data_IF_119967365163
#
_entry.id   IF_119967365163
#
_cell.length_a   1.000
_cell.length_b   1.000
_cell.length_c   1.000
_cell.angle_alpha   90.00
_cell.angle_beta   90.00
_cell.angle_gamma   90.00
#
_symmetry.space_group_name_H-M   'P 1'
#
loop_
_entity.id
_entity.type
_entity.pdbx_description
1 polymer ?
#
# COMPACT_ATOMS: atom_id res chain seq x y z
N UNK A 1 37.36 10.56 -34.84
CA UNK A 1 37.32 11.06 -33.96
C UNK A 1 36.38 11.72 -33.64
N UNK A 2 35.29 12.38 -34.96
CA UNK A 2 34.07 12.77 -35.37
C UNK A 2 32.72 11.60 -34.35
N UNK A 3 32.95 10.26 -34.84
CA UNK A 3 31.85 9.54 -34.74
C UNK A 3 32.20 8.94 -32.94
N UNK A 4 33.51 9.23 -32.31
CA UNK A 4 33.51 9.08 -30.98
C UNK A 4 33.00 10.09 -30.22
N UNK A 5 32.43 11.61 -30.60
CA UNK A 5 32.27 12.69 -30.27
C UNK A 5 30.86 12.60 -30.07
N UNK A 6 30.27 11.95 -31.53
CA UNK A 6 28.57 12.30 -31.61
C UNK A 6 28.16 10.96 -30.62
N UNK A 7 28.95 9.84 -30.35
CA UNK A 7 28.64 8.88 -29.58
C UNK A 7 28.55 9.23 -27.91
N UNK A 8 29.22 10.03 -27.75
CA UNK A 8 29.21 10.66 -26.33
C UNK A 8 28.38 11.70 -26.18
N UNK A 9 27.88 11.94 -27.09
CA UNK A 9 26.78 13.72 -27.01
C UNK A 9 25.57 12.53 -26.83
N UNK A 10 25.13 11.30 -27.80
CA UNK A 10 24.03 10.55 -27.51
C UNK A 10 24.22 9.67 -26.45
N UNK A 11 24.88 9.96 -25.63
CA UNK A 11 25.47 8.50 -24.35
C UNK A 11 24.83 9.61 -23.33
N UNK A 12 25.50 11.15 -23.37
CA UNK A 12 24.81 12.13 -22.74
C UNK A 12 23.28 12.97 -22.38
N UNK A 13 23.04 12.75 -23.72
CA UNK A 13 21.23 12.88 -24.26
C UNK A 13 20.69 11.76 -23.68
N UNK A 14 20.96 10.52 -23.93
CA UNK A 14 20.37 9.10 -23.30
C UNK A 14 20.08 9.11 -21.80
N UNK A 15 21.53 9.95 -21.04
CA UNK A 15 21.51 9.65 -19.71
C UNK A 15 20.72 10.88 -19.06
N UNK A 16 20.44 12.01 -19.67
CA UNK A 16 19.62 12.76 -19.62
C UNK A 16 17.76 12.20 -19.49
N UNK A 17 17.56 11.59 -20.71
CA UNK A 17 16.23 11.21 -20.62
C UNK A 17 16.24 10.29 -19.77
N UNK A 18 17.20 9.61 -19.15
CA UNK A 18 17.17 8.61 -18.16
C UNK A 18 16.28 9.12 -16.51
N UNK A 19 16.87 10.07 -16.57
CA UNK A 19 17.28 10.99 -14.57
C UNK A 19 15.92 11.29 -15.16
N UNK A 20 15.54 12.08 -16.36
CA UNK A 20 14.27 12.71 -16.59
C UNK A 20 12.99 11.77 -16.12
N UNK A 21 13.39 10.66 -17.11
CA UNK A 21 12.21 9.27 -16.32
C UNK A 21 11.86 9.15 -15.19
N UNK A 22 13.26 8.66 -15.16
CA UNK A 22 13.39 8.37 -13.42
C UNK A 22 12.23 9.41 -12.70
N UNK A 23 13.04 10.37 -12.56
CA UNK A 23 12.01 12.05 -11.85
C UNK A 23 10.68 11.66 -11.99
N UNK A 24 10.19 11.32 -13.28
CA UNK A 24 8.83 11.80 -13.70
C UNK A 24 8.22 10.13 -12.94
N UNK A 25 8.91 9.38 -13.09
CA UNK A 25 8.17 8.01 -12.50
C UNK A 25 8.13 7.81 -11.08
N UNK A 26 9.32 8.28 -10.30
CA UNK A 26 9.20 8.93 -8.83
C UNK A 26 7.82 10.16 -8.09
N UNK A 27 7.67 11.06 -9.26
CA UNK A 27 6.86 12.14 -9.25
C UNK A 27 5.29 11.39 -9.46
N UNK A 28 5.44 10.20 -10.08
CA UNK A 28 4.09 9.85 -10.47
C UNK A 28 3.38 8.82 -9.48
N UNK A 29 4.62 7.98 -8.87
CA UNK A 29 4.44 7.30 -7.91
C UNK A 29 4.10 7.97 -6.42
N UNK A 30 4.50 8.82 -6.07
CA UNK A 30 4.49 9.93 -5.19
C UNK A 30 3.15 10.55 -5.23
N UNK A 31 2.53 10.59 -6.56
CA UNK A 31 0.89 11.46 -6.93
C UNK A 31 0.40 9.99 -6.69
N UNK A 32 0.57 9.38 -6.88
CA UNK A 32 -0.18 7.31 -7.07
C UNK A 32 -0.64 7.19 -5.66
N UNK A 33 0.59 7.46 -4.49
CA UNK A 33 1.18 7.22 -2.94
C UNK A 33 -0.36 7.82 -2.55
N UNK A 34 -0.25 9.49 -2.66
CA UNK A 34 -1.27 10.24 -2.36
C UNK A 34 -2.89 10.15 -2.65
N UNK A 35 -2.92 9.74 -4.08
CA UNK A 35 -3.92 9.86 -4.33
C UNK A 35 -4.77 7.91 -3.80
N UNK A 36 -4.14 7.24 -3.80
CA UNK A 36 -4.39 5.87 -2.74
C UNK A 36 -5.04 6.70 -1.34
N UNK A 37 -3.72 7.48 -0.68
CA UNK A 37 -4.16 7.73 0.39
C UNK A 37 -5.87 8.25 0.82
N UNK A 38 -6.18 9.41 -0.67
CA UNK A 38 -7.48 9.95 -0.85
C UNK A 38 -8.33 8.90 -0.91
N UNK A 39 -8.26 7.56 -1.65
CA UNK A 39 -8.93 6.75 -2.10
C UNK A 39 -9.46 5.84 -1.19
N UNK A 40 -8.76 5.57 0.15
CA UNK A 40 -9.02 5.08 1.17
C UNK A 40 -9.71 5.80 2.43
N UNK A 41 -9.43 6.99 2.40
CA UNK A 41 -10.57 7.57 3.06
C UNK A 41 -12.01 7.77 2.01
N UNK A 42 -11.91 7.72 0.90
CA UNK A 42 -13.46 7.58 0.01
C UNK A 42 -14.09 6.51 0.41
N UNK A 43 -13.25 5.72 -0.02
CA UNK A 43 -13.82 3.91 0.66
C UNK A 43 -14.58 3.73 1.52
N UNK A 44 -13.91 4.21 2.85
CA UNK A 44 -13.96 4.22 4.35
C UNK A 44 -15.44 5.47 4.05
N UNK A 45 -15.33 6.22 4.00
CA UNK A 45 -16.53 7.50 3.79
C UNK A 45 -17.92 6.55 3.48
N UNK A 46 -17.55 6.13 2.38
CA UNK A 46 -18.45 4.91 1.49
C UNK A 46 -18.93 4.27 2.51
N UNK A 47 -18.11 3.49 3.32
CA UNK A 47 -18.59 2.14 4.39
C UNK A 47 -19.23 2.37 5.34
N UNK A 48 -19.10 3.94 5.59
CA UNK A 48 -19.28 4.54 7.38
C UNK A 48 -20.49 5.27 6.74
N UNK A 49 -20.99 5.13 5.47
CA UNK A 49 -22.68 5.61 5.00
C UNK A 49 -23.01 4.74 3.81
N UNK A 50 -23.25 3.87 3.62
CA UNK A 50 -23.96 2.48 2.88
C UNK A 50 -25.25 2.84 2.64
N UNK A 51 -26.41 3.85 3.26
CA UNK A 51 -27.37 3.76 3.18
C UNK A 51 -28.40 4.70 3.37
N UNK A 52 -28.21 5.96 2.41
CA UNK A 52 -29.32 6.72 2.25
C UNK A 52 -30.15 6.42 1.59
N UNK A 53 -30.48 5.28 1.45
CA UNK A 53 -31.95 4.12 0.84
C UNK A 53 -32.27 3.95 2.22
N UNK A 54 -33.65 4.57 2.11
CA UNK A 54 -34.64 4.14 3.19
C UNK A 54 -35.02 2.58 3.47
N UNK A 55 -34.58 2.33 4.87
CA UNK A 55 -36.14 1.44 5.78
C UNK A 55 -35.50 1.08 7.22
N UNK A 56 -36.49 1.80 8.02
CA UNK A 56 -37.08 1.59 9.68
C UNK A 56 -37.03 -0.03 9.53
N UNK A 57 -35.96 -0.76 10.40
CA UNK A 57 -36.92 -1.50 11.29
C UNK A 57 -36.56 -1.37 12.59
N UNK A 58 -37.16 -1.09 13.79
CA UNK A 58 -36.68 -1.22 15.27
C UNK A 58 -37.10 -2.81 15.60
N UNK A 59 -36.44 -2.79 16.29
CA UNK A 59 -36.87 -3.99 17.56
C UNK A 59 -35.68 -4.39 18.76
N UNK A 60 -36.31 -4.56 19.68
CA UNK A 60 -36.04 -4.26 21.63
C UNK A 60 -35.14 -5.16 21.83
N UNK A 61 -34.52 -4.93 23.07
CA UNK A 61 -33.13 -5.27 23.48
C UNK A 61 -32.71 -6.17 24.04
N UNK A 62 -31.70 -7.10 24.49
CA UNK A 62 -31.35 -8.28 25.33
C UNK A 62 -30.04 -7.59 25.38
N UNK A 63 -29.57 -7.42 26.94
CA UNK A 63 -29.19 -7.83 28.06
C UNK A 63 -27.45 -7.28 27.69
N UNK A 64 -26.92 -6.36 28.26
CA UNK A 64 -25.41 -5.96 28.12
C UNK A 64 -24.30 -7.33 28.82
N UNK A 65 -23.44 -7.59 28.12
CA UNK A 65 -21.59 -7.91 28.75
C UNK A 65 -21.06 -5.90 28.58
N UNK A 66 -20.40 -5.64 29.53
CA UNK A 66 -19.85 -3.84 29.45
C UNK A 66 -18.43 -4.57 28.84
N UNK A 67 -18.34 -5.23 27.21
CA UNK A 67 -17.17 -4.62 27.15
C UNK A 67 -17.44 -3.03 26.35
N UNK A 68 -16.77 -1.91 27.29
CA UNK A 68 -16.73 -0.72 26.24
C UNK A 68 -16.50 -1.18 24.87
N UNK A 69 -17.54 -1.45 24.31
CA UNK A 69 -17.23 -1.54 22.58
C UNK A 69 -17.36 0.04 21.89
N UNK A 70 -15.96 -0.24 21.94
CA UNK A 70 -14.79 1.20 21.25
C UNK A 70 -15.60 1.29 19.71
N UNK A 71 -15.82 2.37 19.71
CA UNK A 71 -17.15 2.86 18.59
C UNK A 71 -16.63 2.49 17.43
N UNK A 72 -16.91 2.40 16.21
CA UNK A 72 -15.76 1.95 14.90
C UNK A 72 -15.48 3.36 14.53
N UNK A 73 -16.19 4.47 15.14
CA UNK A 73 -15.77 5.98 14.71
C UNK A 73 -14.28 6.17 15.95
N UNK A 74 -14.47 5.91 16.91
CA UNK A 74 -12.85 5.83 17.75
C UNK A 74 -11.77 4.98 17.01
N UNK A 75 -12.15 3.59 16.81
CA UNK A 75 -11.40 3.03 16.06
C UNK A 75 -10.73 3.76 14.49
N UNK A 76 -11.63 3.95 13.85
CA UNK A 76 -11.37 5.07 12.91
C UNK A 76 -9.96 6.49 13.25
N UNK A 77 -10.90 7.02 14.14
CA UNK A 77 -10.10 8.29 15.05
C UNK A 77 -8.02 7.58 15.45
N UNK A 78 -8.32 6.64 16.01
CA UNK A 78 -7.21 5.88 16.14
C UNK A 78 -6.18 5.70 14.49
N UNK A 79 -6.45 5.17 13.77
CA UNK A 79 -6.26 4.62 12.39
C UNK A 79 -5.94 6.28 11.71
N UNK A 80 -6.80 7.03 11.54
CA UNK A 80 -6.83 7.96 11.04
C UNK A 80 -5.12 9.29 11.82
N UNK A 81 -5.23 8.86 12.84
CA UNK A 81 -4.03 9.42 13.48
C UNK A 81 -2.61 9.01 13.46
N UNK A 82 -2.99 7.77 12.79
CA UNK A 82 -1.59 6.86 12.46
C UNK A 82 -1.14 7.29 10.86
N UNK A 83 -1.80 7.64 10.75
CA UNK A 83 -1.72 8.24 8.85
C UNK A 83 -1.21 9.48 9.21
N UNK A 84 -2.15 10.64 10.17
CA UNK A 84 -1.61 11.77 10.21
C UNK A 84 -0.14 12.19 10.65
N UNK A 85 0.41 10.97 11.25
CA UNK A 85 2.00 10.96 11.72
C UNK A 85 2.85 10.55 9.95
N UNK A 86 2.10 9.39 9.50
CA UNK A 86 2.50 9.24 7.91
C UNK A 86 2.95 10.39 6.42
N UNK A 87 1.80 11.07 6.68
CA UNK A 87 1.64 12.48 5.98
C UNK A 87 3.06 13.70 7.05
N UNK A 88 2.63 13.53 8.16
CA UNK A 88 3.89 14.22 9.13
C UNK A 88 5.24 13.76 8.74
N UNK A 89 5.68 12.73 8.20
CA UNK A 89 6.84 11.88 7.65
C UNK A 89 7.91 11.66 9.25
N UNK A 90 6.54 11.61 10.34
CA UNK A 90 6.78 11.27 11.82
C UNK A 90 6.77 9.51 11.79
N UNK A 91 7.99 9.08 11.05
CA UNK A 91 7.78 7.29 11.01
C UNK A 91 8.18 6.62 11.99
N UNK A 92 8.82 6.73 13.01
CA UNK A 92 8.71 6.26 14.54
C UNK A 92 7.20 6.27 14.66
N UNK A 93 6.50 7.04 14.98
CA UNK A 93 4.76 7.47 15.60
C UNK A 93 4.13 6.82 14.62
N UNK A 94 4.39 6.90 13.26
CA UNK A 94 3.57 6.45 12.55
C UNK A 94 3.42 4.34 12.53
N UNK A 95 4.68 4.32 12.61
CA UNK A 95 5.23 2.66 12.79
C UNK A 95 4.17 2.26 14.09
N UNK A 96 4.89 2.80 14.82
CA UNK A 96 4.17 2.56 16.72
C UNK A 96 2.81 2.53 16.29
N UNK A 97 1.81 3.56 15.81
CA UNK A 97 0.63 3.65 15.72
C UNK A 97 0.04 2.59 15.10
N UNK A 98 0.41 2.52 14.05
CA UNK A 98 -0.06 1.73 13.16
C UNK A 98 0.31 0.19 13.60
N UNK A 99 1.25 -0.37 14.21
CA UNK A 99 0.97 -1.76 15.18
C UNK A 99 0.30 -1.84 15.99
N UNK A 100 -0.11 -0.44 16.98
CA UNK A 100 -0.82 -0.74 18.02
C UNK A 100 -2.23 -0.79 17.81
N UNK A 101 -2.45 0.04 16.22
CA UNK A 101 -4.02 -0.18 15.66
C UNK A 101 -4.26 -1.12 15.46
N UNK A 102 -3.17 -2.72 14.43
CA UNK A 102 -3.37 -3.69 14.26
C UNK A 102 -3.41 -4.88 15.38
N UNK A 103 -2.66 -4.69 16.73
CA UNK A 103 -3.07 -5.47 17.71
C UNK A 103 -4.02 -5.19 18.79
N UNK A 104 -4.75 -3.94 18.62
CA UNK A 104 -6.11 -3.83 19.03
C UNK A 104 -7.04 -4.70 18.39
N UNK A 105 -6.74 -4.37 17.13
CA UNK A 105 -7.83 -4.52 16.35
C UNK A 105 -7.75 -4.94 15.51
N UNK A 106 -7.54 -6.66 15.18
CA UNK A 106 -6.91 -7.64 14.39
C UNK A 106 -8.18 -8.43 13.60
N UNK A 107 -9.02 -8.11 13.89
CA UNK A 107 -10.46 -8.47 12.93
C UNK A 107 -11.40 -7.05 11.82
N UNK A 108 -10.49 -6.24 12.51
CA UNK A 108 -11.13 -4.78 12.09
C UNK A 108 -11.28 -4.63 10.29
N UNK A 109 -12.22 -3.90 9.61
CA UNK A 109 -12.01 -4.03 8.24
C UNK A 109 -10.82 -3.72 8.02
N UNK A 110 -10.17 -2.16 8.54
CA UNK A 110 -8.96 -1.33 8.00
C UNK A 110 -7.65 -2.13 8.51
N UNK A 111 -7.50 -3.35 9.40
CA UNK A 111 -6.31 -3.92 9.91
C UNK A 111 -5.66 -4.63 8.85
N UNK A 112 -5.79 -4.78 7.52
CA UNK A 112 -5.27 -5.08 6.39
C UNK A 112 -4.62 -3.86 5.64
N UNK A 113 -5.41 -2.76 5.73
CA UNK A 113 -4.97 -1.63 5.43
C UNK A 113 -3.45 -0.93 6.30
N UNK A 114 -3.94 -1.20 7.37
CA UNK A 114 -2.89 -1.00 8.53
C UNK A 114 -1.20 -1.76 8.70
N UNK A 115 -1.55 -2.88 7.92
CA UNK A 115 -0.32 -3.52 7.86
C UNK A 115 0.23 -3.17 6.70
N UNK A 116 -0.51 -2.99 5.63
CA UNK A 116 -0.06 -2.31 4.17
C UNK A 116 0.55 -0.91 4.41
N UNK A 117 0.22 -0.25 5.01
CA UNK A 117 0.56 1.32 5.52
C UNK A 117 2.09 1.11 6.46
N UNK A 118 1.69 -0.17 7.36
CA UNK A 118 3.09 0.02 8.42
C UNK A 118 4.50 -0.78 7.30
N UNK A 119 4.33 -1.45 6.33
CA UNK A 119 4.65 -1.87 5.08
C UNK A 119 5.71 -0.71 4.55
N UNK A 120 4.90 0.21 3.92
CA UNK A 120 5.22 1.50 2.95
C UNK A 120 6.27 2.10 4.06
N UNK A 121 5.35 2.92 5.62
CA UNK A 121 6.82 3.58 6.26
C UNK A 121 7.79 2.68 6.39
N UNK A 122 7.89 1.44 6.90
CA UNK A 122 9.19 0.85 6.93
C UNK A 122 9.66 0.44 5.84
N UNK A 123 9.56 0.32 4.42
CA UNK A 123 10.27 0.81 3.34
C UNK A 123 10.89 2.43 3.61
N UNK A 124 9.87 3.59 4.07
CA UNK A 124 10.38 4.66 3.80
C UNK A 124 11.22 4.59 4.70
N UNK A 125 11.48 4.01 5.91
CA UNK A 125 12.76 3.83 7.10
C UNK A 125 13.66 3.33 7.04
N UNK A 126 13.54 2.50 5.79
CA UNK A 126 14.66 1.52 5.25
C UNK A 126 14.80 -0.32 5.83
N UNK A 127 13.33 -0.37 6.81
CA UNK A 127 13.65 -1.37 7.53
C UNK A 127 12.70 -2.41 6.51
N UNK A 128 13.44 -3.00 5.56
CA UNK A 128 13.55 -3.72 4.70
C UNK A 128 12.32 -4.71 4.91
N UNK A 129 13.17 -5.65 6.12
CA UNK A 129 12.84 -6.98 6.71
C UNK A 129 11.50 -7.05 7.06
N UNK A 130 11.54 -5.86 8.02
CA UNK A 130 9.98 -5.38 9.02
C UNK A 130 8.60 -5.01 7.30
N UNK A 131 8.47 -4.17 6.71
CA UNK A 131 8.54 -4.23 5.22
C UNK A 131 8.05 -5.49 5.04
N UNK A 132 8.42 -6.19 4.74
CA UNK A 132 8.48 -7.39 4.23
C UNK A 132 7.57 -8.68 4.34
N UNK A 133 7.60 -8.38 5.94
CA UNK A 133 6.95 -8.60 7.19
C UNK A 133 5.63 -8.68 7.06
N UNK A 134 5.40 -7.03 7.07
CA UNK A 134 4.21 -6.31 6.92
C UNK A 134 3.12 -6.95 5.80
N UNK A 135 3.72 -6.30 4.54
CA UNK A 135 2.85 -7.15 3.36
C UNK A 135 3.01 -8.40 3.40
N UNK A 136 3.76 -9.43 4.27
CA UNK A 136 3.22 -10.74 3.77
C UNK A 136 2.20 -11.03 4.89
N UNK A 137 2.61 -10.55 5.99
CA UNK A 137 0.78 -10.69 6.65
C UNK A 137 -0.26 -10.00 6.03
N UNK A 138 -0.26 -8.85 5.25
CA UNK A 138 -1.58 -8.73 4.73
C UNK A 138 -2.43 -10.16 3.96
N UNK A 139 -1.30 -10.57 3.07
CA UNK A 139 -1.80 -12.01 2.08
C UNK A 139 -1.99 -13.08 2.62
N UNK A 140 -0.96 -13.22 3.77
CA UNK A 140 -1.65 -14.30 4.68
C UNK A 140 -2.50 -14.66 5.35
N UNK A 141 -3.03 -13.65 5.90
CA UNK A 141 -3.94 -13.21 7.31
C UNK A 141 -5.26 -12.31 6.33
N UNK A 142 -5.04 -11.86 5.40
CA UNK A 142 -6.51 -11.27 4.91
C UNK A 142 -6.18 -11.39 3.52
N UNK A 143 -6.55 -13.00 2.44
CA UNK A 143 -6.30 -13.59 1.16
C UNK A 143 -6.77 -12.54 0.36
N UNK A 144 -8.44 -12.04 1.07
CA UNK A 144 -9.46 -11.89 0.34
C UNK A 144 -9.73 -10.29 -0.14
N UNK A 145 -9.16 -9.84 0.94
CA UNK A 145 -9.11 -8.33 0.86
C UNK A 145 -8.13 -7.24 -0.19
N UNK A 146 -8.50 -6.05 -0.97
CA UNK A 146 -8.12 -5.66 -1.99
C UNK A 146 -7.06 -5.08 -1.73
N UNK A 147 -6.23 -5.07 -0.64
CA UNK A 147 -4.56 -4.71 -0.57
C UNK A 147 -4.01 -5.73 -0.88
N UNK A 148 -4.43 -6.91 -1.08
CA UNK A 148 -3.32 -8.17 -1.39
C UNK A 148 -2.51 -7.83 -2.52
N UNK A 149 -3.58 -7.56 -3.88
CA UNK A 149 -2.63 -7.44 -4.93
C UNK A 149 -1.64 -6.17 -4.71
N UNK A 150 -2.13 -5.16 -3.88
CA UNK A 150 -0.45 -4.17 -3.99
C UNK A 150 0.40 -4.63 -2.48
N UNK A 151 0.23 -5.21 -1.96
CA UNK A 151 1.50 -5.91 -1.09
C UNK A 151 2.19 -6.90 -2.15
N UNK A 152 1.55 -8.16 -2.95
CA UNK A 152 2.26 -8.54 -3.52
C UNK A 152 2.98 -7.87 -4.55
N UNK A 153 2.72 -7.00 -5.30
CA UNK A 153 3.22 -6.37 -6.27
C UNK A 153 4.85 -5.93 -5.60
N UNK A 154 4.34 -4.86 -4.18
CA UNK A 154 5.45 -4.37 -2.93
C UNK A 154 6.49 -5.27 -2.89
N UNK A 155 6.06 -6.70 -2.89
CA UNK A 155 6.94 -7.77 -1.76
C UNK A 155 7.82 -8.09 -3.51
N UNK A 156 7.13 -7.82 -4.56
CA UNK A 156 7.73 -7.98 -6.09
C UNK A 156 9.23 -7.64 -6.10
N UNK A 157 8.68 -5.49 -5.81
CA UNK A 157 9.71 -4.81 -5.56
C UNK A 157 10.82 -5.26 -4.70
N UNK A 158 10.36 -5.25 -3.63
CA UNK A 158 11.26 -5.80 -2.55
C UNK A 158 12.50 -6.74 -2.93
N UNK A 159 11.94 -7.73 -3.72
CA UNK A 159 12.65 -9.23 -4.05
C UNK A 159 13.73 -8.26 -5.16
N UNK A 160 12.91 -7.71 -6.25
CA UNK A 160 13.65 -7.56 -7.32
C UNK A 160 14.95 -6.21 -6.82
N UNK A 161 14.74 -5.14 -6.13
CA UNK A 161 15.76 -4.42 -5.49
C UNK A 161 16.76 -4.96 -4.64
N UNK A 162 16.60 -6.25 -3.68
CA UNK A 162 17.38 -7.44 -3.02
C UNK A 162 18.30 -8.22 -4.29
N UNK A 163 18.30 -8.24 -5.39
CA UNK A 163 18.81 -8.74 -6.62
C UNK A 163 18.29 -10.30 -6.75
N UNK A 164 17.25 -11.03 -6.00
CA UNK A 164 16.63 -11.75 -6.26
C UNK A 164 15.00 -11.61 -7.19
N UNK A 165 15.79 -11.78 -8.52
CA UNK A 165 15.48 -11.47 -9.47
C UNK A 165 14.09 -12.83 -10.11
N UNK A 166 14.17 -13.83 -9.75
CA UNK A 166 13.64 -15.00 -9.75
C UNK A 166 11.51 -14.87 -8.97
N UNK A 167 12.63 -14.32 -7.58
CA UNK A 167 11.48 -14.40 -6.81
C UNK A 167 10.45 -13.17 -6.82
N UNK A 168 11.02 -12.03 -7.73
CA UNK A 168 10.40 -11.09 -7.88
C UNK A 168 9.71 -11.05 -9.63
N UNK A 169 9.85 -11.96 -10.49
CA UNK A 169 8.88 -12.69 -11.00
C UNK A 169 8.16 -13.37 -11.04
N UNK A 170 8.13 -14.31 -10.19
CA UNK A 170 7.23 -15.14 -9.45
C UNK A 170 5.84 -14.17 -8.61
N UNK A 171 6.77 -13.42 -7.91
CA UNK A 171 5.48 -12.27 -7.35
C UNK A 171 4.82 -11.60 -8.25
N UNK A 172 5.16 -10.54 -9.74
CA UNK A 172 4.35 -9.92 -10.43
C UNK A 172 3.95 -10.84 -10.92
N UNK A 173 3.88 -12.17 -11.43
CA UNK A 173 3.46 -13.17 -11.91
C UNK A 173 1.91 -13.30 -11.45
N UNK A 174 1.83 -13.47 -9.90
CA UNK A 174 1.13 -13.48 -9.32
C UNK A 174 0.06 -12.96 -9.57
N UNK A 175 0.45 -11.56 -8.97
CA UNK A 175 0.07 -10.62 -9.31
C UNK A 175 -1.17 -10.15 -10.44
N UNK A 176 -0.18 -10.94 -11.42
CA UNK A 176 -1.06 -10.95 -13.22
C UNK A 176 -2.12 -11.88 -13.65
N UNK A 177 -1.99 -12.86 -12.71
CA UNK A 177 -2.73 -13.78 -12.60
C UNK A 177 -3.82 -14.05 -11.19
N UNK A 178 -3.40 -13.82 -10.29
CA UNK A 178 -4.58 -13.42 -9.46
C UNK A 178 -5.67 -12.78 -9.36
N UNK A 179 -4.69 -11.48 -9.87
CA UNK A 179 -5.53 -10.17 -9.95
C UNK A 179 -5.51 -9.53 -11.37
N UNK A 180 -6.11 -9.66 -12.42
CA UNK A 180 -5.67 -9.41 -13.46
C UNK A 180 -6.09 -7.94 -14.03
N UNK A 181 -7.09 -7.58 -13.46
CA UNK A 181 -8.21 -6.39 -13.28
C UNK A 181 -7.45 -5.45 -12.51
N UNK A 182 -6.58 -5.27 -11.71
CA UNK A 182 -5.60 -4.42 -10.30
C UNK A 182 -5.11 -3.86 -11.15
N UNK A 183 -4.67 -2.37 -10.87
CA UNK A 183 -3.65 -1.34 -11.03
C UNK A 183 -1.94 -2.33 -10.92
N UNK A 184 -2.32 -2.40 -9.81
CA UNK A 184 -1.22 -3.27 -9.55
C UNK A 184 -0.82 -4.78 -10.39
N UNK A 185 -1.89 -5.62 -11.37
CA UNK A 185 -1.17 -6.22 -12.40
C UNK A 185 -0.60 -5.40 -13.51
N UNK A 186 -1.61 -4.27 -13.92
CA UNK A 186 -1.04 -3.54 -14.72
C UNK A 186 0.75 -3.29 -14.62
N UNK A 187 1.45 -2.55 -12.99
CA UNK A 187 2.22 -2.26 -13.01
C UNK A 187 3.50 -3.61 -12.51
N UNK A 188 3.06 -4.78 -12.73
CA UNK A 188 3.81 -5.83 -12.65
C UNK A 188 4.14 -6.60 -14.38
N UNK A 189 3.14 -6.21 -15.04
CA UNK A 189 3.05 -6.27 -16.59
C UNK A 189 4.23 -5.32 -16.71
N UNK A 190 4.11 -4.14 -16.84
CA UNK A 190 5.39 -3.09 -16.92
C UNK A 190 6.45 -3.31 -16.59
N UNK A 191 6.76 -3.56 -15.20
CA UNK A 191 7.92 -4.48 -14.35
C UNK A 191 8.73 -6.00 -15.12
N UNK A 192 8.11 -6.80 -15.25
CA UNK A 192 8.11 -7.54 -16.59
C UNK A 192 8.98 -6.98 -17.71
N UNK A 193 8.17 -6.71 -18.19
CA UNK A 193 8.74 -5.94 -19.82
C UNK A 193 9.77 -5.11 -19.70
N UNK A 194 10.21 -4.78 -18.68
CA UNK A 194 11.64 -3.66 -18.70
C UNK A 194 12.60 -4.34 -18.17
N UNK A 195 13.11 -5.77 -18.29
CA UNK A 195 14.30 -6.61 -18.16
C UNK A 195 14.21 -7.21 -19.42
#
# INVERSE_FOLDING_TARGET
>A
MFQVQDLQQQVAEQRGLIEELTYQLDVMREEQRERYIDLDQRILALQQNPGNGSSSVETAPAESIDFEAVSDEDILAEYNAARDHIRAREFPEAIAALQAFADAHPDHSLTPNAWYWLGEVQLASRNVDEARTAFQTVIDQFPTNAKVPDSLYKLGIIAQQGGNSDQARQLFQRVIVDYPDSQSAQLAQARLNSN
#
